data_IF_587580811221
#
_entry.id   IF_587580811221
#
_cell.length_a   1.000
_cell.length_b   1.000
_cell.length_c   1.000
_cell.angle_alpha   90.00
_cell.angle_beta   90.00
_cell.angle_gamma   90.00
#
_symmetry.space_group_name_H-M   'P 1'
#
loop_
_entity.id
_entity.type
_entity.pdbx_description
1 polymer ?
#
# COMPACT_ATOMS: atom_id res chain seq x y z
N UNK A 1 8.35 0.78 -1.19
CA UNK A 1 7.04 0.71 -2.50
C UNK A 1 7.41 1.65 -3.39
N UNK A 2 7.08 1.70 -4.54
CA UNK A 2 7.12 2.29 -5.70
C UNK A 2 5.78 2.84 -5.68
N UNK A 3 5.26 3.80 -6.56
CA UNK A 3 4.31 4.07 -7.36
C UNK A 3 4.19 3.59 -9.02
N UNK A 4 3.62 3.49 -9.82
CA UNK A 4 3.71 3.15 -11.05
C UNK A 4 1.66 3.61 -12.13
N UNK A 5 1.70 4.04 -13.15
CA UNK A 5 1.07 4.44 -13.20
C UNK A 5 0.53 2.84 -14.72
N UNK A 6 -0.92 2.23 -14.81
CA UNK A 6 -0.89 1.22 -15.19
C UNK A 6 -0.75 1.52 -16.79
N UNK A 7 -0.34 1.07 -17.49
CA UNK A 7 -0.43 0.74 -19.01
C UNK A 7 -1.85 0.44 -19.92
N UNK A 8 -2.75 -0.52 -19.16
CA UNK A 8 -3.68 -0.74 -19.59
C UNK A 8 -4.75 -1.54 -18.49
N UNK A 9 -5.76 -1.37 -18.47
CA UNK A 9 -6.89 -1.89 -17.26
C UNK A 9 -7.03 -3.39 -17.55
N UNK A 10 -6.70 -3.94 -19.08
CA UNK A 10 -6.75 -5.47 -18.54
C UNK A 10 -5.34 -6.25 -17.50
N UNK A 11 -6.35 -6.17 -15.91
CA UNK A 11 -5.90 -7.29 -15.40
C UNK A 11 -6.29 -8.72 -15.23
N UNK A 12 -5.38 -9.76 -14.32
CA UNK A 12 -5.70 -11.11 -14.29
C UNK A 12 -4.99 -11.74 -13.26
N UNK A 13 -5.30 -12.86 -12.95
CA UNK A 13 -4.39 -13.34 -11.59
C UNK A 13 -2.98 -14.33 -12.13
N UNK A 14 -2.49 -14.19 -11.64
CA UNK A 14 -0.91 -15.09 -12.45
C UNK A 14 -0.93 -16.28 -11.31
N UNK A 15 -0.12 -17.35 -11.74
CA UNK A 15 0.41 -18.68 -10.47
C UNK A 15 0.53 -18.26 -9.22
N UNK A 16 0.63 -17.12 -9.17
CA UNK A 16 1.13 -16.34 -7.65
C UNK A 16 -0.05 -15.71 -7.17
N UNK A 17 -1.19 -15.60 -7.45
CA UNK A 17 -2.26 -14.85 -7.11
C UNK A 17 -3.36 -15.73 -7.28
N UNK A 18 -4.50 -15.83 -6.30
CA UNK A 18 -6.07 -16.65 -6.48
C UNK A 18 -6.54 -15.47 -7.27
N UNK A 19 -6.75 -14.12 -6.87
CA UNK A 19 -7.88 -13.26 -7.58
C UNK A 19 -6.61 -11.61 -7.66
N UNK A 20 -7.47 -10.93 -8.55
CA UNK A 20 -6.93 -9.55 -8.83
C UNK A 20 -7.75 -8.65 -9.28
N UNK A 21 -7.61 -7.83 -8.75
CA UNK A 21 -9.03 -6.41 -9.73
C UNK A 21 -8.42 -5.12 -9.11
N UNK A 22 -9.12 -3.84 -9.84
CA UNK A 22 -8.88 -2.85 -9.41
C UNK A 22 -9.77 -2.30 -8.60
N UNK A 23 -9.50 -1.54 -7.80
CA UNK A 23 -10.33 -0.81 -6.94
C UNK A 23 -10.12 0.79 -6.54
N UNK A 24 -11.31 1.34 -6.24
CA UNK A 24 -11.66 2.56 -5.65
C UNK A 24 -10.91 2.87 -4.42
N UNK A 25 -10.63 3.48 -3.86
CA UNK A 25 -10.15 3.88 -2.45
C UNK A 25 -10.98 3.49 -1.45
N UNK A 26 -11.89 3.60 -1.47
CA UNK A 26 -13.19 3.40 -0.54
C UNK A 26 -13.79 2.24 -0.80
N UNK A 27 -13.37 1.59 -1.57
CA UNK A 27 -13.49 0.00 -2.08
C UNK A 27 -12.47 -1.39 -1.65
N UNK A 28 -10.91 -0.42 -1.51
CA UNK A 28 -10.06 -1.34 -0.63
C UNK A 28 -10.59 -2.11 0.80
N UNK A 29 -10.56 -3.71 0.47
CA UNK A 29 -10.66 -4.31 1.74
C UNK A 29 -9.62 -4.23 2.99
N UNK A 30 -9.35 -2.61 3.50
CA UNK A 30 -8.74 -2.45 4.84
C UNK A 30 -8.37 -3.72 5.48
N UNK A 31 -9.17 -4.53 6.20
CA UNK A 31 -9.38 -5.44 7.08
C UNK A 31 -9.01 -6.91 6.88
N UNK A 32 -8.83 -6.98 5.27
CA UNK A 32 -8.02 -7.97 4.70
C UNK A 32 -6.76 -8.03 4.21
N UNK A 33 -6.33 -6.79 4.47
CA UNK A 33 -4.59 -6.87 3.89
C UNK A 33 -4.01 -7.93 4.67
N UNK A 34 -3.52 -8.59 4.11
CA UNK A 34 -2.22 -9.91 4.91
C UNK A 34 -1.24 -8.87 6.15
N UNK A 35 -0.53 -7.99 5.49
CA UNK A 35 0.60 -7.23 5.66
C UNK A 35 0.41 -5.87 6.18
N UNK A 36 0.82 -5.54 7.49
CA UNK A 36 0.35 -3.80 7.83
C UNK A 36 1.26 -2.69 6.91
N UNK A 37 2.55 -3.18 6.59
CA UNK A 37 3.59 -2.23 5.86
C UNK A 37 2.85 -2.02 4.04
N UNK A 38 1.81 -2.85 3.95
CA UNK A 38 0.71 -2.57 2.64
C UNK A 38 -0.08 -1.66 2.93
N UNK A 39 -0.97 -1.69 4.06
CA UNK A 39 -1.71 -0.91 5.11
C UNK A 39 -1.38 0.79 5.14
N UNK A 40 -0.39 0.90 5.47
CA UNK A 40 0.63 1.96 5.89
C UNK A 40 1.16 2.83 4.50
N UNK A 41 1.74 1.63 3.53
CA UNK A 41 2.17 2.54 2.35
C UNK A 41 1.04 2.95 1.50
N UNK A 42 0.21 2.52 1.46
CA UNK A 42 -1.03 2.72 0.88
C UNK A 42 -1.70 4.05 1.34
N UNK A 43 -1.19 4.42 2.80
CA UNK A 43 -2.12 5.37 3.01
C UNK A 43 -1.38 6.54 2.66
N UNK A 44 -0.26 6.46 2.68
CA UNK A 44 0.90 6.88 3.06
C UNK A 44 0.55 7.76 1.45
N UNK A 45 0.58 6.51 0.39
CA UNK A 45 0.34 6.97 -1.00
C UNK A 45 -0.77 7.98 -1.03
N UNK A 46 -2.45 7.38 -0.61
CA UNK A 46 -3.42 8.27 -0.51
C UNK A 46 -3.50 9.65 0.00
N UNK A 47 -2.47 10.12 1.15
CA UNK A 47 -2.33 11.03 1.86
C UNK A 47 -1.58 12.38 0.95
N UNK A 48 -0.72 11.72 0.46
CA UNK A 48 0.37 12.64 -0.47
C UNK A 48 -0.25 12.68 -2.24
N UNK A 49 -1.03 11.86 -2.56
CA UNK A 49 -1.60 12.15 -3.88
C UNK A 49 -3.08 13.22 -4.07
N UNK A 50 -3.14 13.05 -2.74
CA UNK A 50 -4.50 14.65 -2.41
C UNK A 50 -3.85 15.78 -2.17
N UNK A 51 -2.23 16.11 -2.01
CA UNK A 51 -1.13 17.08 -2.09
C UNK A 51 -0.77 17.76 -3.22
N UNK A 52 -1.63 17.22 -4.59
CA UNK A 52 -1.17 17.56 -6.08
C UNK A 52 0.75 17.32 -6.26
N UNK A 53 1.08 16.72 -5.75
CA UNK A 53 2.97 16.41 -5.69
C UNK A 53 2.71 15.10 -6.59
N UNK A 54 3.60 16.06 -8.35
CA UNK A 54 3.89 15.62 -9.15
C UNK A 54 5.02 14.52 -8.87
N UNK A 55 6.01 14.34 -7.66
CA UNK A 55 6.67 13.10 -7.50
C UNK A 55 6.65 13.14 -5.71
N UNK A 56 6.44 11.95 -5.49
CA UNK A 56 5.84 11.41 -4.04
C UNK A 56 7.20 11.26 -3.33
N UNK A 57 7.76 11.89 -1.72
CA UNK A 57 8.58 11.74 -1.30
C UNK A 57 9.04 10.05 -1.03
N UNK A 58 10.34 9.87 -0.87
CA UNK A 58 10.74 8.86 -0.13
C UNK A 58 10.72 8.50 1.26
N UNK A 59 9.97 7.79 1.97
CA UNK A 59 9.89 7.20 3.07
C UNK A 59 10.65 6.29 3.36
N UNK A 60 12.03 6.57 4.67
CA UNK A 60 12.02 5.25 4.93
C UNK A 60 11.60 5.05 6.44
N UNK A 61 11.34 3.80 6.69
CA UNK A 61 10.42 3.79 8.15
C UNK A 61 10.90 2.11 8.27
N UNK A 62 11.09 1.89 9.33
CA UNK A 62 10.85 0.26 10.43
C UNK A 62 9.93 0.01 10.93
N UNK A 63 9.46 -1.24 10.33
CA UNK A 63 8.46 -1.63 11.22
C UNK A 63 8.93 -2.61 12.20
N UNK A 64 8.61 -2.68 13.49
CA UNK A 64 8.76 -3.17 14.81
C UNK A 64 7.45 -4.19 15.37
N UNK A 65 7.32 -4.90 14.80
CA UNK A 65 6.40 -6.27 15.40
C UNK A 65 6.79 -6.59 16.72
N UNK A 66 5.98 -6.33 17.70
CA UNK A 66 5.95 -6.74 18.97
C UNK A 66 5.24 -8.40 19.22
N UNK A 67 5.45 -8.97 20.00
CA UNK A 67 4.93 -10.00 20.56
C UNK A 67 3.08 -10.31 21.02
N UNK A 68 2.78 -8.76 21.49
CA UNK A 68 1.32 -8.78 21.21
C UNK A 68 0.71 -8.21 20.24
N UNK A 69 1.28 -8.44 18.93
CA UNK A 69 0.90 -8.24 17.90
C UNK A 69 0.79 -6.47 17.54
N UNK A 70 0.81 -5.56 18.31
CA UNK A 70 1.76 -4.02 18.28
C UNK A 70 2.44 -3.86 17.05
N UNK A 71 1.81 -2.81 16.53
CA UNK A 71 3.37 -2.59 15.21
C UNK A 71 3.68 -0.87 15.61
N UNK A 72 5.05 -0.82 15.86
CA UNK A 72 5.43 0.50 15.93
C UNK A 72 6.47 0.78 14.65
N UNK A 73 6.09 2.15 14.58
CA UNK A 73 7.08 2.15 13.03
C UNK A 73 7.83 3.49 13.58
N UNK A 74 9.49 3.26 13.35
CA UNK A 74 10.31 3.96 13.75
C UNK A 74 10.93 4.55 11.97
N UNK A 75 11.23 6.06 12.22
CA UNK A 75 11.96 6.79 11.67
C UNK A 75 13.57 6.30 11.43
N UNK A 76 14.07 6.14 10.32
CA UNK A 76 15.50 5.93 10.21
C UNK A 76 16.33 7.35 10.03
#
# INVERSE_FOLDING_TARGET
>A
MFQGELITDQVSPGEESLETGLFEIDEIPWDELAFPVVTHSLKLFIDNSAADAEILPVHSLTAIRHTDGRIDWEKR
#
